data_IF_076205007754
#
_entry.id   IF_076205007754
#
_cell.length_a   1.000
_cell.length_b   1.000
_cell.length_c   1.000
_cell.angle_alpha   90.00
_cell.angle_beta   90.00
_cell.angle_gamma   90.00
#
_symmetry.space_group_name_H-M   'P 1'
#
loop_
_entity.id
_entity.type
_entity.pdbx_description
1 polymer ?
#
# COMPACT_ATOMS: atom_id res chain seq x y z
N UNK A 1 -4.39 33.91 -3.51
CA UNK A 1 -5.26 33.23 -4.46
C UNK A 1 -6.05 32.32 -4.00
N UNK A 2 -5.87 31.32 -2.86
CA UNK A 2 -6.76 30.72 -2.38
C UNK A 2 -8.08 30.81 -1.65
N UNK A 3 -8.51 32.12 -1.19
CA UNK A 3 -9.07 32.75 -0.63
C UNK A 3 -10.19 33.03 -1.57
N UNK A 4 -9.76 33.49 -2.66
CA UNK A 4 -11.32 34.01 -3.44
C UNK A 4 -11.43 33.09 -4.38
N UNK A 5 -10.75 32.26 -4.51
CA UNK A 5 -11.24 30.56 -5.28
C UNK A 5 -12.28 30.07 -4.35
N UNK A 6 -12.43 29.90 -2.81
CA UNK A 6 -13.26 29.80 -1.99
C UNK A 6 -14.29 30.38 -2.14
N UNK A 7 -13.73 31.64 -2.03
CA UNK A 7 -15.26 32.30 -2.31
C UNK A 7 -16.01 32.39 -2.99
N UNK A 8 -15.14 32.39 -4.29
CA UNK A 8 -15.89 31.95 -6.08
C UNK A 8 -16.91 30.96 -6.14
N UNK A 9 -17.08 29.66 -5.25
CA UNK A 9 -16.78 27.97 -5.61
C UNK A 9 -15.99 28.13 -6.86
N UNK A 10 -14.81 28.08 -6.91
CA UNK A 10 -14.13 28.01 -8.31
C UNK A 10 -13.75 26.33 -7.57
N UNK A 11 -14.30 25.22 -8.71
CA UNK A 11 -13.52 24.00 -9.08
C UNK A 11 -12.60 24.15 -9.65
N UNK A 12 -11.31 23.78 -9.74
CA UNK A 12 -10.58 23.40 -10.63
C UNK A 12 -10.92 22.52 -11.71
N UNK A 13 -11.10 22.84 -13.27
CA UNK A 13 -11.02 21.90 -14.11
C UNK A 13 -10.27 21.30 -14.09
N UNK A 14 -10.85 19.71 -13.76
CA UNK A 14 -9.63 18.77 -14.57
C UNK A 14 -8.79 18.83 -15.17
N UNK A 15 -9.38 19.11 -16.67
CA UNK A 15 -8.88 19.23 -18.01
C UNK A 15 -7.87 20.81 -18.01
N UNK A 16 -7.82 21.78 -17.47
CA UNK A 16 -7.31 22.49 -17.27
C UNK A 16 -6.20 22.25 -16.23
N UNK A 17 -6.08 21.39 -14.87
CA UNK A 17 -5.19 20.38 -14.21
C UNK A 17 -4.03 20.33 -14.97
N UNK A 18 -4.74 19.39 -15.98
CA UNK A 18 -3.49 18.51 -16.93
C UNK A 18 -2.87 19.62 -17.68
N UNK A 19 -4.00 20.48 -18.32
CA UNK A 19 -3.04 20.82 -19.00
C UNK A 19 -1.89 22.44 -18.54
N UNK A 20 -2.28 22.41 -17.32
CA UNK A 20 -1.14 22.74 -16.74
C UNK A 20 -0.01 21.61 -15.71
N UNK A 21 -0.21 20.88 -16.01
CA UNK A 21 0.49 19.52 -15.61
C UNK A 21 1.38 19.40 -17.16
N UNK A 22 1.00 19.94 -18.10
CA UNK A 22 1.97 19.44 -19.30
C UNK A 22 2.80 20.02 -19.37
N UNK A 23 3.81 20.42 -18.12
CA UNK A 23 5.21 20.89 -18.53
C UNK A 23 6.28 19.40 -18.15
N UNK A 24 5.91 18.36 -16.96
CA UNK A 24 6.60 17.50 -16.57
C UNK A 24 5.77 16.21 -16.38
N UNK A 25 6.06 15.01 -17.03
CA UNK A 25 5.40 13.64 -16.70
C UNK A 25 5.58 12.91 -15.43
N UNK A 26 4.73 12.87 -15.08
CA UNK A 26 4.71 12.32 -13.42
C UNK A 26 4.95 10.71 -13.75
N UNK A 27 5.80 9.84 -13.01
CA UNK A 27 5.96 8.48 -12.93
C UNK A 27 5.78 8.46 -11.44
N UNK A 28 4.53 7.37 -11.75
CA UNK A 28 4.08 6.29 -10.46
C UNK A 28 4.87 5.12 -10.80
N UNK A 29 5.87 4.77 -9.57
CA UNK A 29 5.94 3.65 -9.57
C UNK A 29 5.03 2.79 -8.67
N UNK A 30 5.30 1.35 -9.01
CA UNK A 30 3.93 0.38 -8.64
C UNK A 30 4.82 -1.26 -8.31
N UNK A 31 4.92 -1.23 -6.94
CA UNK A 31 5.44 -2.38 -6.92
C UNK A 31 4.42 -3.21 -6.09
N UNK A 32 4.48 -4.83 -6.23
CA UNK A 32 3.18 -5.89 -5.93
C UNK A 32 3.97 -7.19 -5.93
N UNK A 33 3.63 -8.07 -4.79
CA UNK A 33 3.89 -9.33 -4.81
C UNK A 33 3.14 -9.77 -6.08
N UNK A 34 4.14 -11.04 -7.04
CA UNK A 34 3.90 -11.93 -8.01
C UNK A 34 3.77 -13.27 -7.08
N UNK A 35 2.81 -13.64 -6.64
CA UNK A 35 2.68 -15.38 -6.06
C UNK A 35 2.14 -15.69 -6.33
N UNK A 36 1.30 -15.73 -7.53
CA UNK A 36 0.46 -16.64 -8.45
C UNK A 36 -0.87 -16.98 -7.46
N UNK A 37 -0.96 -15.79 -6.61
CA UNK A 37 -1.95 -15.47 -5.62
C UNK A 37 -3.03 -14.19 -6.75
N UNK A 38 -4.59 -15.26 -6.91
CA UNK A 38 -5.16 -14.59 -8.14
C UNK A 38 -5.81 -12.98 -7.21
N UNK A 39 -5.67 -12.95 -6.28
CA UNK A 39 -5.94 -11.78 -5.78
C UNK A 39 -4.94 -10.75 -6.29
N UNK A 40 -3.69 -10.49 -6.38
CA UNK A 40 -2.22 -9.64 -6.79
C UNK A 40 -2.81 -9.81 -8.53
N UNK A 41 -2.90 -10.71 -9.00
CA UNK A 41 -3.74 -10.42 -10.56
C UNK A 41 -4.72 -9.52 -11.16
N UNK A 42 -6.06 -9.59 -9.69
CA UNK A 42 -6.52 -8.70 -9.69
C UNK A 42 -6.56 -6.98 -9.70
N UNK A 43 -5.35 -7.03 -8.74
CA UNK A 43 -5.01 -5.92 -8.33
C UNK A 43 -4.03 -5.46 -9.85
N UNK A 44 -3.49 -6.32 -10.12
CA UNK A 44 -2.33 -5.79 -11.03
C UNK A 44 -3.70 -5.42 -12.45
N UNK A 45 -4.67 -5.58 -12.64
CA UNK A 45 -5.34 -5.53 -13.92
C UNK A 45 -6.32 -4.21 -13.41
N UNK A 46 -6.69 -4.04 -12.22
CA UNK A 46 -7.11 -2.73 -11.79
C UNK A 46 -5.55 -1.60 -12.38
N UNK A 47 -4.76 -2.06 -12.27
CA UNK A 47 -3.57 -1.20 -12.30
C UNK A 47 -3.63 -0.66 -13.89
N UNK A 48 -3.21 -1.65 -14.57
CA UNK A 48 -3.39 -1.72 -15.51
C UNK A 48 -4.85 -0.95 -16.27
N UNK A 49 -6.05 -1.26 -16.25
CA UNK A 49 -7.14 -0.61 -16.79
C UNK A 49 -7.03 1.32 -16.38
N UNK A 50 -6.03 1.30 -15.16
CA UNK A 50 -6.20 2.69 -14.64
C UNK A 50 -5.19 3.45 -16.08
N UNK A 51 -3.89 2.77 -16.44
CA UNK A 51 -3.14 3.22 -16.79
C UNK A 51 -3.29 4.33 -18.25
N UNK A 52 -4.64 3.48 -18.90
CA UNK A 52 -4.99 4.54 -19.96
C UNK A 52 -5.68 6.08 -19.84
N UNK A 53 -6.18 6.06 -18.74
CA UNK A 53 -6.89 7.28 -17.89
C UNK A 53 -5.69 8.25 -17.70
N UNK A 54 -4.35 7.39 -16.59
CA UNK A 54 -3.64 8.26 -16.35
C UNK A 54 -2.86 8.67 -16.78
N UNK A 55 -2.28 8.22 -18.27
CA UNK A 55 -1.83 8.92 -19.16
C UNK A 55 -2.28 9.95 -20.07
N UNK A 56 -3.96 10.60 -20.30
CA UNK A 56 -4.49 11.50 -20.55
C UNK A 56 -4.35 12.55 -19.66
N UNK A 57 -3.80 12.55 -18.37
CA UNK A 57 -3.20 13.23 -17.29
C UNK A 57 -1.58 13.33 -17.23
N UNK A 58 -0.86 12.44 -18.14
CA UNK A 58 0.73 12.80 -18.54
C UNK A 58 1.01 12.29 -17.59
N UNK A 59 0.61 11.36 -16.88
CA UNK A 59 0.79 9.86 -15.72
C UNK A 59 1.10 8.86 -16.43
N UNK A 60 2.53 8.39 -16.30
CA UNK A 60 3.14 6.99 -16.53
C UNK A 60 2.81 5.88 -15.23
N UNK A 61 2.98 4.77 -15.49
CA UNK A 61 2.82 3.92 -14.18
C UNK A 61 4.32 2.88 -15.01
N UNK A 62 5.25 3.03 -13.86
CA UNK A 62 6.40 2.05 -13.88
C UNK A 62 5.75 0.89 -13.05
N UNK A 63 6.06 -0.03 -13.35
CA UNK A 63 5.79 -1.56 -12.92
C UNK A 63 6.41 -2.88 -12.68
N UNK A 64 6.74 -2.58 -10.76
CA UNK A 64 7.53 -4.06 -10.62
C UNK A 64 7.26 -5.04 -9.93
N UNK A 65 7.28 -6.06 -10.39
CA UNK A 65 6.61 -7.56 -9.49
C UNK A 65 7.76 -8.02 -9.12
N UNK A 66 7.58 -8.80 -7.83
CA UNK A 66 8.36 -9.33 -7.13
C UNK A 66 7.99 -10.57 -5.97
N UNK A 67 8.77 -11.11 -5.33
CA UNK A 67 8.70 -12.26 -4.05
C UNK A 67 8.36 -11.72 -2.77
N UNK A 68 8.18 -12.83 -1.95
CA UNK A 68 8.16 -12.37 -0.96
C UNK A 68 9.49 -12.64 -0.46
N UNK A 69 10.43 -10.91 -0.24
CA UNK A 69 11.97 -11.33 -0.28
C UNK A 69 11.76 -9.24 -0.03
N UNK A 70 12.52 -9.05 1.13
CA UNK A 70 12.64 -7.48 1.17
C UNK A 70 14.27 -7.29 -0.13
N UNK A 71 14.87 -8.09 0.04
CA UNK A 71 16.14 -7.78 -0.99
C UNK A 71 15.52 -7.57 -2.87
N UNK A 72 14.25 -7.92 -3.07
CA UNK A 72 13.99 -8.36 -4.37
C UNK A 72 13.55 -6.23 -3.92
N UNK A 73 12.53 -6.11 -3.18
CA UNK A 73 11.77 -4.87 -3.01
C UNK A 73 12.37 -4.04 -3.02
N UNK A 74 13.52 -4.00 -2.22
CA UNK A 74 14.49 -2.86 -2.22
C UNK A 74 15.11 -2.83 -3.67
N UNK A 75 15.57 -4.05 -4.28
CA UNK A 75 15.85 -3.50 -5.62
C UNK A 75 15.23 -3.15 -6.84
N UNK A 76 14.07 -3.54 -6.67
CA UNK A 76 13.07 -2.98 -7.28
C UNK A 76 12.39 -1.51 -7.18
N UNK A 77 12.69 -1.11 -5.87
CA UNK A 77 12.77 0.68 -5.40
C UNK A 77 13.93 1.30 -6.18
N UNK A 78 14.95 0.52 -5.95
CA UNK A 78 16.41 1.07 -6.20
C UNK A 78 16.29 1.33 -7.74
N UNK A 79 15.52 0.16 -9.00
CA UNK A 79 15.06 0.31 -9.96
C UNK A 79 14.62 1.24 -10.88
N UNK A 80 13.07 1.77 -9.56
CA UNK A 80 12.19 2.62 -10.37
C UNK A 80 12.65 4.12 -9.75
N UNK A 81 13.49 4.09 -8.75
CA UNK A 81 14.52 5.40 -8.69
C UNK A 81 15.33 5.86 -9.73
N UNK A 82 16.28 4.92 -10.13
CA UNK A 82 17.01 4.85 -11.36
C UNK A 82 16.38 5.52 -12.66
N UNK A 83 15.02 5.20 -12.92
CA UNK A 83 13.77 5.75 -13.79
C UNK A 83 13.35 6.97 -13.52
N UNK A 84 13.45 7.43 -12.13
CA UNK A 84 13.11 8.54 -12.05
C UNK A 84 11.22 8.65 -11.86
N UNK A 85 10.90 8.28 -10.53
CA UNK A 85 9.79 7.88 -9.70
C UNK A 85 9.49 9.27 -9.50
N UNK A 86 8.35 9.86 -9.10
CA UNK A 86 8.20 11.15 -8.37
C UNK A 86 7.30 10.55 -7.13
N UNK A 87 6.91 9.64 -7.06
CA UNK A 87 5.94 8.57 -6.13
C UNK A 87 5.89 7.52 -6.32
N UNK A 88 5.65 6.41 -5.17
CA UNK A 88 5.84 5.18 -5.04
C UNK A 88 4.39 4.37 -4.44
N UNK A 89 3.55 3.46 -5.24
CA UNK A 89 2.77 2.56 -4.34
C UNK A 89 3.23 1.12 -4.15
N UNK A 90 3.20 0.85 -3.00
CA UNK A 90 3.83 -0.51 -2.42
C UNK A 90 3.11 -1.45 -1.52
N UNK A 91 2.96 -2.73 -2.19
CA UNK A 91 2.57 -3.83 -0.66
C UNK A 91 3.75 -4.00 -0.35
N UNK A 92 4.30 -3.68 0.70
CA UNK A 92 6.02 -3.95 1.37
C UNK A 92 5.68 -5.30 1.93
N UNK A 93 7.14 -5.82 2.16
CA UNK A 93 7.38 -6.85 2.59
C UNK A 93 7.40 -6.07 4.18
N UNK A 94 7.39 -6.78 5.43
CA UNK A 94 7.28 -6.17 6.56
C UNK A 94 8.92 -6.13 6.68
N UNK A 95 9.79 -5.90 6.37
CA UNK A 95 10.91 -5.58 6.87
C UNK A 95 12.07 -4.31 7.13
N UNK A 96 12.79 -4.10 8.18
CA UNK A 96 13.09 -3.04 8.61
C UNK A 96 13.71 -1.79 7.21
N UNK A 97 15.00 -2.82 6.81
CA UNK A 97 15.20 -2.27 5.50
C UNK A 97 14.28 -1.46 4.48
N UNK A 98 12.98 -2.26 3.84
CA UNK A 98 12.18 -1.30 3.18
C UNK A 98 11.45 -0.41 4.52
N UNK A 99 11.26 -0.20 5.66
CA UNK A 99 10.33 1.13 6.10
C UNK A 99 11.77 1.46 5.90
N UNK A 100 12.85 1.86 5.96
CA UNK A 100 14.41 2.75 6.04
C UNK A 100 14.03 3.03 4.38
N UNK A 101 13.95 2.57 3.36
CA UNK A 101 14.17 2.68 2.15
C UNK A 101 12.40 3.75 1.74
N UNK A 102 11.48 3.23 2.54
CA UNK A 102 10.24 4.03 2.41
C UNK A 102 10.98 5.67 3.13
N UNK A 103 11.28 5.72 4.36
CA UNK A 103 11.83 6.89 4.96
C UNK A 103 12.80 7.91 4.06
N UNK A 104 13.64 6.67 3.59
CA UNK A 104 14.84 7.92 2.46
C UNK A 104 14.05 8.27 1.23
N UNK A 105 12.90 7.56 0.68
CA UNK A 105 12.47 7.97 -0.32
C UNK A 105 11.48 9.57 0.32
N UNK A 106 10.56 9.40 1.11
CA UNK A 106 10.12 10.51 1.75
C UNK A 106 11.16 12.00 2.55
N UNK A 107 12.01 11.83 2.50
CA UNK A 107 12.98 12.50 2.72
C UNK A 107 13.72 13.26 1.39
N UNK A 108 13.21 12.43 0.46
CA UNK A 108 13.76 12.92 -0.92
C UNK A 108 12.15 13.37 -1.77
N UNK A 109 11.48 13.83 -1.15
CA UNK A 109 10.20 14.16 -1.78
C UNK A 109 9.42 13.57 -2.85
N UNK A 110 9.78 11.70 -2.60
CA UNK A 110 8.74 10.81 -3.25
C UNK A 110 8.12 10.47 -2.28
N UNK A 111 6.77 10.72 -2.04
CA UNK A 111 5.57 10.09 -1.10
C UNK A 111 5.46 8.58 -1.71
N UNK A 112 5.18 7.52 -0.86
CA UNK A 112 4.61 6.30 -0.60
C UNK A 112 3.78 6.26 0.10
N UNK A 113 2.75 5.44 -0.73
CA UNK A 113 1.69 4.75 -0.29
C UNK A 113 1.55 3.46 -0.21
N UNK A 114 1.15 2.78 0.83
CA UNK A 114 1.38 1.29 1.14
C UNK A 114 0.33 0.74 0.79
N UNK A 115 -0.03 -0.10 0.23
CA UNK A 115 -1.41 -1.06 0.01
C UNK A 115 -1.27 -2.23 0.16
N UNK A 116 -2.46 -2.99 0.33
CA UNK A 116 -2.99 -4.58 1.09
C UNK A 116 -2.19 -4.93 2.55
N UNK A 117 -0.72 -4.38 2.27
CA UNK A 117 -0.18 -4.75 3.31
C UNK A 117 0.76 -3.67 4.08
N UNK A 118 0.70 -3.47 5.00
CA UNK A 118 0.97 -1.69 5.53
C UNK A 118 2.59 -2.08 6.43
N UNK A 119 3.16 -1.37 6.61
CA UNK A 119 4.35 -1.23 7.55
C UNK A 119 4.76 0.14 8.43
N UNK A 120 4.01 -0.30 9.64
CA UNK A 120 3.96 0.91 10.36
C UNK A 120 4.93 2.10 10.92
N UNK A 121 5.91 1.30 11.28
CA UNK A 121 7.41 1.92 11.54
C UNK A 121 8.01 2.87 10.12
N UNK A 122 7.19 3.61 9.55
CA UNK A 122 7.32 4.00 8.26
C UNK A 122 6.64 5.87 8.42
N UNK A 123 7.79 6.87 7.34
CA UNK A 123 7.01 7.71 6.73
C UNK A 123 6.17 8.04 5.91
N UNK A 124 5.49 6.79 5.57
CA UNK A 124 4.65 6.39 4.49
C UNK A 124 3.51 7.73 4.47
N UNK A 125 3.40 8.64 3.50
CA UNK A 125 2.08 9.35 3.02
C UNK A 125 0.79 8.61 3.54
N UNK A 126 -0.29 7.02 2.79
CA UNK A 126 -0.94 6.71 3.45
C UNK A 126 -1.09 5.41 3.20
N UNK A 127 -2.01 4.39 4.10
CA UNK A 127 -2.39 2.88 3.37
C UNK A 127 -3.27 2.93 3.31
N UNK A 128 -3.67 2.21 2.10
CA UNK A 128 -4.98 2.02 1.56
C UNK A 128 -4.83 0.52 1.56
N UNK A 129 -5.74 0.10 2.12
CA UNK A 129 -6.11 -1.59 2.67
C UNK A 129 -6.99 -1.77 4.07
N UNK A 130 -7.41 -3.44 3.97
CA UNK A 130 -8.60 -3.35 5.11
C UNK A 130 -7.94 -3.92 6.51
N UNK A 131 -8.54 -3.12 7.44
CA UNK A 131 -7.74 -2.82 9.09
C UNK A 131 -8.02 -4.11 9.23
N UNK A 132 -6.95 -5.50 9.19
CA UNK A 132 -6.89 -6.42 9.46
C UNK A 132 -7.44 -6.50 11.46
N UNK A 133 -6.43 -5.94 11.87
CA UNK A 133 -6.95 -6.12 13.45
C UNK A 133 -8.39 -5.70 13.81
N UNK A 134 -9.34 -4.64 13.19
CA UNK A 134 -10.71 -4.83 13.37
C UNK A 134 -11.43 -5.80 12.89
N UNK A 135 -10.87 -6.75 11.52
CA UNK A 135 -11.52 -7.69 11.07
C UNK A 135 -11.09 -8.82 12.20
N UNK A 136 -10.06 -9.20 12.79
CA UNK A 136 -9.74 -10.09 14.12
C UNK A 136 -10.90 -9.72 15.14
N UNK A 137 -10.93 -8.51 15.77
CA UNK A 137 -11.53 -8.44 16.28
C UNK A 137 -13.45 -8.89 16.02
N UNK A 138 -13.82 -8.12 14.57
CA UNK A 138 -14.70 -8.66 14.68
C UNK A 138 -15.21 -10.07 14.09
N UNK A 139 -14.22 -11.18 14.05
CA UNK A 139 -14.08 -12.36 14.11
C UNK A 139 -14.45 -13.30 15.23
N UNK A 140 -13.56 -12.97 16.55
CA UNK A 140 -13.58 -12.87 17.42
C UNK A 140 -15.37 -12.74 18.59
N UNK A 141 -15.45 -11.34 17.87
CA UNK A 141 -17.06 -11.06 18.63
C UNK A 141 -18.17 -12.31 18.32
N UNK A 142 -17.71 -12.44 16.65
CA UNK A 142 -18.84 -13.28 16.11
C UNK A 142 -18.88 -15.10 16.94
N UNK A 143 -17.40 -15.22 17.34
CA UNK A 143 -16.91 -16.53 17.69
C UNK A 143 -17.52 -16.82 19.36
N UNK A 144 -17.39 -15.25 20.10
CA UNK A 144 -18.00 -15.50 20.88
C UNK A 144 -19.19 -15.27 21.31
N UNK A 145 -20.22 -14.75 20.61
CA UNK A 145 -21.76 -14.64 20.10
C UNK A 145 -22.01 -16.15 19.97
N UNK A 146 -21.16 -17.03 19.33
CA UNK A 146 -21.42 -18.51 18.45
C UNK A 146 -21.60 -19.07 19.87
N UNK A 147 -20.45 -19.38 20.39
CA UNK A 147 -19.87 -20.53 21.51
C UNK A 147 -20.24 -19.88 23.04
N UNK A 148 -21.41 -18.86 23.44
CA UNK A 148 -21.49 -18.66 25.00
C UNK A 148 -20.29 -18.54 25.75
N UNK A 149 -19.15 -18.29 24.89
CA UNK A 149 -17.88 -17.89 25.58
C UNK A 149 -16.74 -18.06 25.79
N UNK A 150 -16.91 -19.69 26.14
CA UNK A 150 -15.46 -20.49 25.85
C UNK A 150 -15.30 -21.18 24.80
N UNK A 151 -13.95 -20.77 24.16
CA UNK A 151 -13.98 -21.86 22.69
C UNK A 151 -12.38 -21.76 22.59
N UNK A 152 -12.01 -23.16 22.17
CA UNK A 152 -10.50 -23.55 21.79
C UNK A 152 -10.97 -23.08 20.38
N UNK A 153 -10.03 -22.26 19.88
CA UNK A 153 -9.97 -21.91 18.36
C UNK A 153 -8.45 -21.78 17.64
N UNK A 154 -8.36 -22.17 16.93
CA UNK A 154 -7.02 -22.53 15.82
C UNK A 154 -7.34 -21.77 14.60
N UNK A 155 -5.83 -20.85 14.78
CA UNK A 155 -6.20 -19.47 13.78
C UNK A 155 -4.82 -20.34 12.89
N UNK A 156 -5.15 -20.02 11.52
CA UNK A 156 -4.37 -20.33 10.42
C UNK A 156 -4.41 -18.89 10.17
N UNK A 157 -3.33 -18.75 9.57
CA UNK A 157 -2.24 -17.37 9.44
C UNK A 157 -0.94 -18.18 7.65
N UNK A 158 -1.29 -16.41 6.76
CA UNK A 158 0.43 -16.98 6.26
C UNK A 158 1.50 -16.59 6.49
N UNK A 159 2.32 -16.08 5.89
CA UNK A 159 3.49 -15.82 6.48
C UNK A 159 3.47 -14.47 7.33
N UNK A 160 4.31 -14.68 8.49
CA UNK A 160 4.19 -13.57 9.70
C UNK A 160 5.23 -12.34 9.22
N UNK A 161 5.77 -12.19 8.23
CA UNK A 161 6.67 -11.31 7.36
C UNK A 161 5.76 -10.46 6.20
N UNK A 162 4.74 -10.62 6.18
CA UNK A 162 3.54 -10.24 4.79
C UNK A 162 2.34 -9.40 5.58
N UNK A 163 1.89 -10.66 6.82
CA UNK A 163 0.97 -9.89 8.15
C UNK A 163 1.70 -8.23 8.36
N UNK A 164 0.44 -7.29 9.02
CA UNK A 164 0.13 -6.72 10.25
C UNK A 164 0.55 -7.47 11.57
N UNK A 165 1.62 -7.29 12.00
CA UNK A 165 1.72 -8.19 13.55
C UNK A 165 0.42 -7.53 14.40
N UNK A 166 -0.53 -8.04 14.42
CA UNK A 166 -1.48 -8.24 15.43
C UNK A 166 -1.13 -8.75 16.79
N UNK A 167 0.31 -8.40 17.55
CA UNK A 167 0.26 -8.38 18.91
C UNK A 167 -0.59 -7.42 19.80
N UNK A 168 -1.97 -7.78 20.29
CA UNK A 168 -2.51 -7.25 21.63
C UNK A 168 -1.68 -7.19 22.70
N UNK A 169 -1.24 -6.38 23.56
CA UNK A 169 -0.89 -6.73 24.94
C UNK A 169 -1.07 -7.89 25.48
N UNK A 170 -1.84 -8.27 25.80
CA UNK A 170 -2.90 -9.55 26.50
C UNK A 170 -3.10 -10.75 25.91
N UNK A 171 -2.33 -10.75 24.58
CA UNK A 171 -2.80 -12.46 23.84
C UNK A 171 -1.89 -13.11 24.47
N UNK A 172 -2.60 -14.31 25.49
CA UNK A 172 -1.32 -15.48 25.80
C UNK A 172 -0.94 -16.62 24.91
N UNK A 173 0.11 -17.10 24.58
CA UNK A 173 0.12 -17.95 23.52
C UNK A 173 -0.42 -19.09 23.32
N UNK A 174 -1.21 -18.98 22.18
CA UNK A 174 -1.84 -20.03 21.99
C UNK A 174 -0.67 -21.31 20.63
N UNK A 175 -0.50 -22.09 21.73
CA UNK A 175 0.66 -23.26 21.30
C UNK A 175 -0.04 -23.70 19.96
N UNK A 176 0.27 -23.55 19.11
CA UNK A 176 0.31 -24.57 17.98
C UNK A 176 0.59 -26.20 17.96
N UNK A 177 -0.17 -26.64 17.93
CA UNK A 177 0.07 -28.12 17.59
C UNK A 177 0.30 -28.98 16.86
#
# INVERSE_FOLDING_TARGET
>A
VNDIAKKLDYKPNRAGIALAAQRKMVRIGVVLFDTGNPFFDEVWNSVLSKEEELNSYNCSVLKKKTGFSAQEQLQAIAELETEGIDGLVISPFNDTAVANKIDQLQSRQIPVITTNTDIRNSSRLAFVGSDFYRCGQTAAGLMNLMTSGEVRAGIVTGSSQVLCRLRPPNMQRITTL
#
